data_IF_638392650863
#
_entry.id   IF_638392650863
#
_cell.length_a   1.000
_cell.length_b   1.000
_cell.length_c   1.000
_cell.angle_alpha   90.00
_cell.angle_beta   90.00
_cell.angle_gamma   90.00
#
_symmetry.space_group_name_H-M   'P 1'
#
loop_
_entity.id
_entity.type
_entity.pdbx_description
1 polymer ?
#
# COMPACT_ATOMS: atom_id res chain seq x y z
N UNK A 1 16.95 -21.07 -13.71
CA UNK A 1 17.04 -21.57 -12.90
C UNK A 1 16.30 -21.45 -12.40
N UNK A 2 15.67 -22.55 -11.21
CA UNK A 2 14.37 -22.61 -11.22
C UNK A 2 14.22 -22.98 -9.44
N UNK A 3 14.25 -22.03 -8.51
CA UNK A 3 13.97 -22.38 -7.17
C UNK A 3 12.92 -23.30 -7.20
N UNK A 4 12.47 -24.19 -5.97
CA UNK A 4 11.60 -24.65 -4.99
C UNK A 4 11.81 -24.25 -3.92
N UNK A 5 10.22 -24.07 -3.14
CA UNK A 5 10.06 -24.00 -1.95
C UNK A 5 10.02 -25.49 -1.15
N UNK A 6 10.50 -25.54 0.00
CA UNK A 6 10.26 -26.45 1.27
C UNK A 6 9.12 -25.55 2.42
N UNK A 7 8.63 -26.51 2.77
CA UNK A 7 7.78 -26.23 4.17
C UNK A 7 8.34 -26.25 5.68
N UNK A 8 8.40 -25.40 6.58
CA UNK A 8 9.55 -25.99 7.29
C UNK A 8 8.39 -25.85 9.17
N UNK A 9 9.01 -27.28 9.47
CA UNK A 9 8.48 -26.83 10.95
C UNK A 9 9.46 -26.84 12.22
N UNK A 10 10.64 -26.12 11.99
CA UNK A 10 10.86 -25.46 12.93
C UNK A 10 11.52 -24.51 12.83
N UNK A 11 12.19 -23.64 14.22
CA UNK A 11 12.11 -22.45 14.43
C UNK A 11 13.74 -21.53 14.25
N UNK A 12 14.45 -22.80 13.80
CA UNK A 12 15.80 -22.76 13.66
C UNK A 12 16.62 -21.89 12.12
N UNK A 13 16.81 -20.61 12.49
CA UNK A 13 17.32 -19.70 11.08
C UNK A 13 18.28 -20.47 10.30
N UNK A 14 17.98 -20.63 8.87
CA UNK A 14 18.45 -21.10 8.03
C UNK A 14 19.36 -19.69 7.75
N UNK A 15 20.24 -19.69 7.27
CA UNK A 15 21.21 -18.78 6.41
C UNK A 15 20.81 -18.92 5.16
N UNK A 16 19.58 -17.72 4.58
CA UNK A 16 19.47 -17.48 3.59
C UNK A 16 19.67 -15.91 2.90
N UNK A 17 19.84 -15.89 1.32
CA UNK A 17 19.54 -14.71 0.82
C UNK A 17 18.27 -14.34 0.95
N UNK A 18 17.62 -12.96 1.26
CA UNK A 18 16.46 -12.56 1.10
C UNK A 18 16.47 -12.09 -0.21
N UNK A 19 15.65 -12.68 -0.91
CA UNK A 19 15.08 -12.40 -2.61
C UNK A 19 13.88 -11.39 -1.99
N UNK A 20 14.22 -10.19 -2.07
CA UNK A 20 13.16 -9.12 -2.23
C UNK A 20 13.03 -8.37 -1.13
N UNK A 21 13.79 -7.26 -0.72
CA UNK A 21 13.22 -6.16 0.22
C UNK A 21 12.66 -5.29 -1.39
N UNK A 22 11.65 -4.67 -1.30
CA UNK A 22 11.29 -3.16 -2.24
C UNK A 22 12.19 -2.14 -1.50
N UNK A 23 12.66 -1.26 -2.37
CA UNK A 23 12.99 -0.22 -1.82
C UNK A 23 12.43 0.71 -2.93
N UNK A 24 11.50 1.73 -2.86
CA UNK A 24 11.13 3.00 -4.07
C UNK A 24 12.38 4.53 -4.32
N UNK A 25 13.13 3.62 -3.35
CA UNK A 25 14.33 5.21 -3.32
C UNK A 25 14.91 5.28 -4.71
N UNK A 26 14.78 5.90 -5.35
CA UNK A 26 15.25 7.37 -6.05
C UNK A 26 16.33 7.83 -5.66
N UNK A 27 17.74 7.26 -5.01
CA UNK A 27 19.07 7.91 -5.09
C UNK A 27 20.01 6.80 -3.90
N UNK A 28 21.07 6.61 -4.73
CA UNK A 28 22.42 6.50 -4.06
C UNK A 28 22.52 4.90 -2.68
N UNK A 29 21.31 4.82 -2.67
CA UNK A 29 20.81 4.14 -1.19
C UNK A 29 20.45 2.58 -1.29
N UNK A 30 19.89 2.08 -2.89
CA UNK A 30 19.16 1.12 -3.12
C UNK A 30 19.79 -0.28 -3.19
N UNK A 31 19.34 -1.33 -2.72
CA UNK A 31 20.22 -2.79 -2.20
C UNK A 31 20.10 -3.43 -3.58
N UNK A 32 19.27 -3.10 -4.37
CA UNK A 32 19.08 -3.75 -6.05
C UNK A 32 18.62 -2.94 -7.02
N UNK A 33 18.90 -2.87 -8.08
CA UNK A 33 18.42 -2.96 -9.49
C UNK A 33 18.26 -4.17 -10.26
N UNK A 34 16.88 -4.32 -11.20
CA UNK A 34 16.71 -4.81 -12.34
C UNK A 34 16.91 -4.94 -13.65
N UNK A 35 17.61 -6.11 -13.95
CA UNK A 35 18.14 -6.02 -15.36
C UNK A 35 17.47 -6.66 -16.37
N UNK A 36 17.64 -6.47 -17.61
CA UNK A 36 16.66 -7.27 -18.74
C UNK A 36 18.12 -8.61 -19.01
N UNK A 37 17.23 -9.94 -19.01
CA UNK A 37 17.80 -10.47 -18.57
C UNK A 37 18.63 -10.95 -20.75
N UNK A 38 18.24 -10.21 -21.39
CA UNK A 38 18.47 -10.14 -22.81
C UNK A 38 19.63 -8.94 -22.52
N UNK A 39 19.99 -8.54 -21.53
CA UNK A 39 21.20 -7.89 -22.00
C UNK A 39 21.19 -6.44 -21.79
N UNK A 40 20.40 -5.79 -22.69
CA UNK A 40 19.22 -4.56 -22.86
C UNK A 40 19.85 -3.09 -21.61
N UNK A 41 20.47 -3.76 -20.59
CA UNK A 41 20.72 -3.19 -19.20
C UNK A 41 19.68 -2.86 -18.08
N UNK A 42 19.29 -1.88 -17.57
CA UNK A 42 18.72 -1.29 -16.45
C UNK A 42 17.09 -1.52 -16.85
N UNK A 43 16.17 -2.45 -16.19
CA UNK A 43 14.46 -1.82 -16.21
C UNK A 43 13.94 -1.69 -15.04
N UNK A 44 12.93 -0.93 -14.66
CA UNK A 44 12.53 -0.78 -13.89
C UNK A 44 11.28 -1.29 -14.13
N UNK A 45 10.55 -2.10 -12.84
CA UNK A 45 8.99 -2.60 -12.66
C UNK A 45 8.34 -1.50 -12.98
N UNK A 46 7.42 -1.73 -14.11
CA UNK A 46 5.66 -0.63 -14.11
C UNK A 46 5.00 -0.78 -12.58
N UNK A 47 5.38 0.49 -12.23
CA UNK A 47 4.68 0.85 -10.99
C UNK A 47 3.63 1.99 -11.50
N UNK A 48 2.09 1.93 -11.24
CA UNK A 48 1.16 3.22 -11.34
C UNK A 48 1.67 3.84 -10.36
N UNK A 49 1.15 5.07 -10.47
CA UNK A 49 1.23 6.54 -9.58
C UNK A 49 -0.34 6.23 -8.92
N UNK A 50 -0.66 6.09 -7.66
CA UNK A 50 -2.08 6.50 -7.01
C UNK A 50 -2.48 7.35 -7.22
N UNK A 51 -2.52 8.17 -7.60
CA UNK A 51 -3.00 9.84 -7.55
C UNK A 51 -4.57 9.41 -8.14
N UNK A 52 -4.21 8.78 -9.74
CA UNK A 52 -5.68 8.54 -10.44
C UNK A 52 -6.66 7.21 -10.36
N UNK A 53 -6.30 6.75 -9.04
CA UNK A 53 -7.02 6.05 -8.25
C UNK A 53 -7.61 6.21 -7.20
N UNK A 54 -7.38 7.86 -6.62
CA UNK A 54 -8.29 8.10 -5.34
C UNK A 54 -9.65 9.26 -5.82
N UNK A 55 -10.35 8.38 -5.31
CA UNK A 55 -11.90 8.89 -5.08
C UNK A 55 -12.02 10.18 -4.32
N UNK A 56 -11.89 11.54 -5.21
CA UNK A 56 -11.97 12.71 -4.26
C UNK A 56 -13.69 13.30 -3.83
N UNK A 57 -14.15 12.76 -4.50
CA UNK A 57 -15.70 12.76 -4.58
C UNK A 57 -16.40 12.36 -2.55
N UNK A 58 -15.37 11.48 -2.25
CA UNK A 58 -15.92 11.00 -1.41
C UNK A 58 -15.37 11.87 0.25
N UNK A 59 -16.25 11.96 1.42
CA UNK A 59 -16.37 12.79 2.32
C UNK A 59 -14.69 12.92 2.94
N UNK A 60 -14.44 13.43 3.73
CA UNK A 60 -13.05 13.94 4.03
C UNK A 60 -13.56 14.52 5.63
N UNK A 61 -12.73 14.38 6.28
CA UNK A 61 -12.68 15.25 8.06
C UNK A 61 -12.05 16.18 7.88
N UNK A 62 -12.34 17.19 8.44
CA UNK A 62 -11.28 18.42 8.86
C UNK A 62 -10.80 18.12 9.90
N UNK A 63 -8.90 17.70 10.35
CA UNK A 63 -8.22 17.70 10.72
C UNK A 63 -8.03 18.29 12.65
N UNK A 64 -8.72 19.95 12.19
CA UNK A 64 -9.37 20.90 13.88
C UNK A 64 -10.44 20.03 14.57
N UNK A 65 -11.56 19.34 13.79
CA UNK A 65 -12.64 18.61 14.07
C UNK A 65 -12.15 16.93 14.91
N UNK A 66 -10.65 16.66 14.55
CA UNK A 66 -10.68 15.27 15.45
C UNK A 66 -11.08 14.60 14.57
N UNK A 67 -11.28 13.26 15.83
CA UNK A 67 -11.96 12.29 15.69
C UNK A 67 -13.11 11.47 16.36
N UNK A 68 -13.83 10.44 16.48
CA UNK A 68 -14.66 9.98 17.28
C UNK A 68 -14.28 9.64 18.82
N UNK A 69 -12.95 9.61 19.17
CA UNK A 69 -12.18 9.52 20.63
C UNK A 69 -11.61 10.83 20.50
N UNK A 70 -11.87 12.01 19.97
CA UNK A 70 -11.12 13.10 20.16
C UNK A 70 -10.42 13.72 19.16
N UNK A 71 -9.05 14.82 19.84
CA UNK A 71 -8.24 14.94 18.59
C UNK A 71 -7.19 14.25 17.69
N UNK A 72 -6.55 14.27 16.71
CA UNK A 72 -5.86 13.49 16.50
C UNK A 72 -4.57 13.42 17.31
N UNK A 73 -4.10 12.32 17.79
CA UNK A 73 -2.74 11.65 18.49
C UNK A 73 -1.54 12.79 17.41
N UNK A 74 -0.77 13.48 18.49
CA UNK A 74 0.62 14.07 17.87
C UNK A 74 1.38 13.39 17.30
N UNK A 75 1.28 11.76 17.62
CA UNK A 75 2.09 11.33 16.38
C UNK A 75 1.74 11.18 14.61
N UNK A 76 0.16 11.28 14.85
CA UNK A 76 -0.33 11.57 13.35
C UNK A 76 -0.36 12.76 12.88
N UNK A 77 -0.55 14.09 14.02
CA UNK A 77 -0.29 15.71 13.62
C UNK A 77 1.19 15.76 13.13
N UNK A 78 2.24 15.13 13.66
CA UNK A 78 3.75 14.73 13.00
C UNK A 78 3.79 14.44 11.77
N UNK A 79 3.05 13.47 11.25
CA UNK A 79 3.21 12.52 10.01
C UNK A 79 2.34 13.55 8.68
N UNK A 80 1.21 14.22 9.18
CA UNK A 80 0.44 15.93 8.57
C UNK A 80 1.87 16.51 8.32
N UNK A 81 2.20 17.35 9.36
CA UNK A 81 3.42 18.32 9.30
C UNK A 81 4.58 17.80 8.54
N UNK A 82 5.03 16.66 8.58
CA UNK A 82 5.86 16.33 7.27
C UNK A 82 5.80 16.56 5.99
N UNK A 83 4.48 15.87 6.02
CA UNK A 83 3.67 15.65 4.61
C UNK A 83 3.51 16.58 3.98
N UNK A 84 2.98 18.13 4.91
CA UNK A 84 2.61 19.55 4.28
C UNK A 84 4.30 20.03 3.78
N UNK A 85 5.43 19.62 4.57
CA UNK A 85 6.45 20.38 4.22
C UNK A 85 7.26 19.13 2.89
N UNK A 86 7.09 18.04 3.15
CA UNK A 86 7.73 17.10 1.77
C UNK A 86 7.18 17.50 0.54
N UNK A 87 5.87 17.37 0.38
CA UNK A 87 4.87 17.40 -0.68
C UNK A 87 4.68 18.98 -1.47
N UNK A 88 5.30 20.09 -0.65
CA UNK A 88 4.44 21.27 -0.80
C UNK A 88 3.33 21.38 -1.31
N UNK A 89 2.20 21.17 -0.14
CA UNK A 89 0.83 21.31 0.01
C UNK A 89 0.21 20.57 -1.16
N UNK A 90 0.96 19.46 -1.65
CA UNK A 90 0.18 18.38 -2.87
C UNK A 90 -0.69 17.89 -1.37
N UNK A 91 -1.73 16.67 -2.24
CA UNK A 91 -1.79 15.78 -1.38
C UNK A 91 -1.31 13.92 -1.09
N UNK A 92 -1.40 13.68 -0.19
CA UNK A 92 -0.59 12.36 0.67
C UNK A 92 -0.66 11.95 1.16
N UNK A 93 0.02 10.56 1.48
CA UNK A 93 -0.22 9.44 2.40
C UNK A 93 -0.08 9.86 3.45
N UNK A 94 -0.55 9.95 5.12
CA UNK A 94 0.00 9.30 6.30
C UNK A 94 0.08 7.87 6.29
N UNK A 95 1.67 7.49 6.53
CA UNK A 95 1.83 6.13 6.80
C UNK A 95 1.36 5.86 8.91
N UNK A 96 0.69 5.57 8.89
CA UNK A 96 -0.14 5.25 10.03
C UNK A 96 0.53 4.09 11.11
N UNK A 97 2.17 3.67 10.78
CA UNK A 97 2.47 2.49 11.32
C UNK A 97 4.35 3.02 11.29
N UNK A 98 4.93 2.18 12.50
CA UNK A 98 6.17 2.47 13.15
C UNK A 98 6.72 3.45 12.79
N UNK A 99 7.85 4.01 11.96
CA UNK A 99 8.37 5.34 12.21
C UNK A 99 8.33 5.93 10.59
N UNK A 100 7.55 5.19 9.78
CA UNK A 100 6.98 6.07 8.65
C UNK A 100 6.15 6.95 8.74
N UNK A 101 6.24 7.89 7.78
CA UNK A 101 6.05 9.55 8.10
C UNK A 101 5.13 9.63 6.87
N UNK A 102 4.85 9.72 5.81
CA UNK A 102 4.25 10.39 4.92
C UNK A 102 4.87 9.85 3.06
N UNK A 103 3.75 9.19 2.31
CA UNK A 103 4.45 8.99 1.28
C UNK A 103 3.58 9.50 -0.18
N UNK A 104 3.86 10.23 -0.72
CA UNK A 104 3.23 10.58 -2.51
C UNK A 104 2.51 10.19 -2.95
N UNK A 105 1.40 10.29 -3.92
CA UNK A 105 0.48 9.68 -4.56
C UNK A 105 0.91 9.79 -6.01
N UNK A 106 2.04 10.43 -6.56
CA UNK A 106 2.95 10.48 -7.71
C UNK A 106 3.79 9.23 -7.84
N UNK A 107 3.90 7.91 -6.77
CA UNK A 107 4.50 7.15 -6.98
C UNK A 107 3.73 5.84 -6.52
N UNK A 108 4.24 4.75 -6.20
CA UNK A 108 3.62 3.54 -5.55
C UNK A 108 3.51 3.95 -4.23
N UNK A 109 2.18 3.21 -3.48
CA UNK A 109 1.94 3.61 -1.90
C UNK A 109 2.92 2.39 -1.43
N UNK A 110 2.85 2.72 -0.02
CA UNK A 110 3.48 1.39 1.39
C UNK A 110 2.42 0.72 1.05
N UNK A 111 3.29 -1.31 1.28
CA UNK A 111 2.54 -2.18 1.22
C UNK A 111 0.94 -2.28 1.91
N UNK A 112 0.16 -2.43 1.14
CA UNK A 112 -1.46 -2.35 1.90
C UNK A 112 -1.48 -3.86 2.66
N UNK A 113 -1.74 -3.67 4.32
CA UNK A 113 -1.79 -5.01 4.58
C UNK A 113 -3.12 -5.19 4.86
N UNK A 114 -3.36 -6.77 5.43
CA UNK A 114 -4.40 -7.16 5.16
C UNK A 114 -5.47 -6.24 6.86
N UNK A 115 -4.75 -6.31 7.99
CA UNK A 115 -5.34 -5.59 8.61
C UNK A 115 -4.70 -3.77 9.49
N UNK A 116 -5.29 -3.25 9.94
CA UNK A 116 -5.01 -1.97 10.31
C UNK A 116 -5.38 -1.23 9.59
N UNK A 117 -5.41 0.69 10.36
CA UNK A 117 -5.38 1.97 9.48
C UNK A 117 -4.39 2.66 9.27
N UNK A 118 -3.49 1.63 8.08
CA UNK A 118 -2.38 2.41 8.09
C UNK A 118 -1.84 3.32 7.20
N UNK A 119 -3.11 3.44 5.59
CA UNK A 119 -3.23 4.14 4.70
C UNK A 119 -3.87 5.24 5.08
N UNK A 120 -3.37 7.01 5.83
CA UNK A 120 -4.40 7.69 6.08
C UNK A 120 -4.35 9.02 4.69
N UNK A 121 -5.15 9.20 3.89
CA UNK A 121 -4.66 9.90 2.70
C UNK A 121 -5.39 11.40 3.41
N UNK A 122 -4.19 12.26 3.03
CA UNK A 122 -4.04 13.79 3.53
C UNK A 122 -4.40 15.03 2.72
N UNK A 123 -5.56 15.45 2.16
CA UNK A 123 -5.80 17.02 1.64
C UNK A 123 -5.15 18.19 2.37
N UNK A 124 -3.97 18.66 2.18
CA UNK A 124 -3.79 19.72 2.57
C UNK A 124 -4.88 20.95 2.35
N UNK A 125 -5.12 21.65 3.31
CA UNK A 125 -6.18 23.13 3.40
C UNK A 125 -5.05 24.57 2.44
N UNK A 126 -5.93 25.26 1.74
CA UNK A 126 -5.61 26.42 1.17
C UNK A 126 -4.28 26.94 2.34
N UNK A 127 -5.09 27.24 3.46
CA UNK A 127 -3.89 27.70 4.55
C UNK A 127 -2.67 27.19 4.77
N UNK A 128 -2.64 25.99 4.55
CA UNK A 128 -0.80 25.27 4.85
C UNK A 128 -0.89 24.81 5.94
N UNK A 129 -2.16 24.97 7.06
CA UNK A 129 -1.92 24.16 8.40
C UNK A 129 -2.67 22.83 8.63
N UNK A 130 -1.65 22.36 9.70
CA UNK A 130 -2.70 21.11 9.93
C UNK A 130 -3.66 21.02 10.44
N UNK A 131 -4.47 21.88 10.72
CA UNK A 131 -5.68 21.60 11.23
C UNK A 131 -6.84 22.63 10.11
N UNK A 132 -6.44 22.58 8.76
CA UNK A 132 -6.80 23.17 7.55
C UNK A 132 -7.01 21.83 6.98
N UNK A 133 -5.77 21.03 6.95
CA UNK A 133 -5.70 19.77 6.64
C UNK A 133 -6.98 18.69 6.57
N UNK A 134 -7.82 18.08 5.50
CA UNK A 134 -8.71 17.19 5.63
C UNK A 134 -7.62 15.77 5.44
N UNK A 135 -9.23 14.84 6.10
CA UNK A 135 -8.25 13.21 6.22
C UNK A 135 -9.26 12.15 5.89
N UNK A 136 -8.67 11.17 5.55
CA UNK A 136 -10.09 9.84 5.47
C UNK A 136 -8.68 8.53 5.59
N UNK A 137 -9.26 7.58 5.78
CA UNK A 137 -8.86 6.14 5.61
C UNK A 137 -8.67 6.11 3.78
N UNK A 138 -8.20 5.24 2.95
CA UNK A 138 -8.24 4.47 2.13
C UNK A 138 -9.19 3.43 2.60
N UNK A 139 -10.36 3.76 1.25
CA UNK A 139 -11.42 3.05 1.01
C UNK A 139 -10.86 1.23 0.88
N UNK A 140 -11.76 0.51 0.89
CA UNK A 140 -11.54 -0.59 0.20
C UNK A 140 -11.12 -0.57 -0.95
N UNK A 141 -11.80 0.05 -1.90
CA UNK A 141 -11.84 -0.17 -3.34
C UNK A 141 -10.31 0.57 -3.79
N UNK A 142 -9.67 1.66 -3.31
CA UNK A 142 -8.29 2.04 -3.28
C UNK A 142 -7.19 1.20 -3.35
N UNK A 143 -7.55 0.63 -1.60
CA UNK A 143 -6.58 -0.43 -1.66
C UNK A 143 -6.57 -1.44 -2.59
N UNK A 144 -7.81 -1.52 -3.18
CA UNK A 144 -8.38 -2.85 -4.47
C UNK A 144 -6.86 -2.39 -5.80
N UNK A 145 -7.41 -1.22 -5.89
CA UNK A 145 -7.03 -0.11 -7.15
C UNK A 145 -4.95 -0.32 -6.87
N UNK A 146 -4.52 0.03 -5.35
CA UNK A 146 -3.38 -0.10 -5.42
C UNK A 146 -3.02 -1.56 -5.32
N UNK A 147 -3.57 -2.84 -5.18
CA UNK A 147 -3.42 -4.22 -5.35
C UNK A 147 -3.22 -4.80 -6.88
N UNK A 148 -3.59 -3.51 -7.88
CA UNK A 148 -4.03 -3.72 -9.45
C UNK A 148 -5.37 -4.76 -9.62
N UNK A 149 -6.08 -4.94 -8.45
CA UNK A 149 -7.68 -5.11 -9.22
C UNK A 149 -8.03 -4.03 -10.12
N UNK A 150 -9.02 -5.27 -10.57
CA UNK A 150 -10.11 -3.87 -12.24
C UNK A 150 -10.88 -3.22 -11.40
N UNK A 151 -11.24 -2.13 -11.52
CA UNK A 151 -12.21 -1.17 -10.83
C UNK A 151 -13.77 -1.96 -11.03
N UNK A 152 -13.74 -2.87 -11.94
CA UNK A 152 -15.03 -3.86 -11.66
C UNK A 152 -14.95 -4.65 -10.77
N UNK A 153 -14.28 -4.78 -10.03
CA UNK A 153 -13.99 -6.28 -9.15
C UNK A 153 -15.09 -5.83 -8.35
N UNK A 154 -16.01 -6.70 -7.51
CA UNK A 154 -16.28 -6.51 -6.46
C UNK A 154 -16.19 -7.81 -5.22
N UNK A 155 -16.51 -6.92 -4.11
CA UNK A 155 -15.85 -7.44 -3.52
C UNK A 155 -17.21 -8.71 -2.68
N UNK A 156 -16.74 -9.43 -2.27
CA UNK A 156 -18.24 -10.46 -1.74
C UNK A 156 -18.51 -9.54 -0.24
N UNK A 157 -19.66 -9.15 -0.44
CA UNK A 157 -20.02 -8.34 1.15
C UNK A 157 -21.48 -8.82 2.23
N UNK A 158 -21.19 -9.91 1.43
CA UNK A 158 -22.13 -10.77 2.62
C UNK A 158 -21.46 -12.20 2.74
N UNK A 159 -20.98 -12.22 4.53
CA UNK A 159 -20.33 -13.16 5.10
C UNK A 159 -20.93 -14.19 6.25
N UNK A 160 -20.95 -15.83 6.31
CA UNK A 160 -21.53 -16.17 7.37
C UNK A 160 -20.78 -15.34 8.76
N UNK A 161 -21.48 -15.44 9.68
CA UNK A 161 -21.25 -14.95 10.92
C UNK A 161 -19.68 -15.61 11.44
N UNK A 162 -19.61 -16.63 11.38
CA UNK A 162 -17.79 -17.61 11.85
C UNK A 162 -16.73 -16.35 11.24
N UNK A 163 -17.01 -15.86 9.79
CA UNK A 163 -16.01 -15.59 9.22
C UNK A 163 -15.50 -13.60 9.41
N UNK A 164 -17.27 -13.32 9.77
CA UNK A 164 -17.30 -11.80 9.93
C UNK A 164 -16.70 -12.14 11.20
N UNK A 165 -17.01 -12.50 12.89
CA UNK A 165 -15.85 -12.56 13.90
C UNK A 165 -14.53 -12.80 14.00
N UNK A 166 -13.81 -13.17 12.61
CA UNK A 166 -12.32 -13.29 12.44
C UNK A 166 -11.77 -12.11 12.22
N UNK A 167 -12.92 -10.85 11.69
CA UNK A 167 -12.22 -9.53 10.97
C UNK A 167 -11.83 -8.67 12.17
N UNK A 168 -10.86 -8.21 12.62
CA UNK A 168 -9.99 -7.60 13.60
C UNK A 168 -11.08 -6.11 13.55
N UNK A 169 -10.39 -5.85 14.47
CA UNK A 169 -11.45 -4.39 15.21
C UNK A 169 -10.87 -3.02 14.21
N UNK A 170 -11.84 -2.63 13.40
CA UNK A 170 -11.17 -1.35 12.71
C UNK A 170 -10.40 -1.65 10.91
N UNK A 171 -10.89 -3.16 10.92
CA UNK A 171 -10.75 -3.67 9.34
C UNK A 171 -11.81 -4.10 9.01
N UNK A 172 -11.86 -3.82 7.52
CA UNK A 172 -13.11 -4.15 6.72
C UNK A 172 -12.95 -5.66 6.20
N UNK A 173 -13.17 -6.72 5.75
CA UNK A 173 -13.71 -7.86 5.43
C UNK A 173 -12.85 -7.74 3.39
N UNK A 174 -13.43 -6.76 3.18
CA UNK A 174 -12.58 -6.45 1.99
C UNK A 174 -11.34 -5.87 2.05
N UNK A 175 -10.79 -5.30 2.67
CA UNK A 175 -10.17 -5.15 3.67
C UNK A 175 -8.85 -6.02 3.90
N UNK A 176 -9.45 -6.76 4.51
CA UNK A 176 -8.39 -8.13 4.48
C UNK A 176 -8.08 -9.09 3.77
N UNK A 177 -9.14 -9.09 2.69
CA UNK A 177 -9.21 -9.62 1.32
C UNK A 177 -7.67 -9.23 0.51
N UNK A 178 -8.05 -7.94 0.37
CA UNK A 178 -6.69 -7.44 -0.51
C UNK A 178 -5.53 -6.89 0.25
N UNK A 179 -5.47 -7.03 1.39
CA UNK A 179 -3.99 -7.08 2.00
C UNK A 179 -3.57 -8.22 1.66
N UNK A 180 -4.06 -9.34 2.15
CA UNK A 180 -3.88 -10.69 1.89
C UNK A 180 -3.34 -11.15 0.30
N UNK A 181 -3.88 -10.73 -0.42
CA UNK A 181 -4.09 -11.00 -1.87
C UNK A 181 -2.89 -10.64 -2.86
N UNK A 182 -2.41 -11.34 -3.87
CA UNK A 182 -1.46 -10.96 -4.59
C UNK A 182 -1.59 -9.57 -5.56
N UNK A 183 -0.97 -8.85 -6.06
CA UNK A 183 -1.23 -7.63 -6.99
C UNK A 183 -1.52 -8.61 -8.31
N UNK A 184 -2.43 -8.15 -8.95
CA UNK A 184 -2.43 -8.86 -10.01
C UNK A 184 -1.82 -8.97 -10.85
N UNK A 185 -1.06 -7.87 -11.18
CA UNK A 185 0.23 -7.31 -12.24
C UNK A 185 1.17 -8.69 -12.05
N UNK A 186 1.57 -9.16 -10.80
CA UNK A 186 2.67 -9.56 -10.35
C UNK A 186 2.41 -11.27 -10.40
N UNK A 187 0.65 -11.45 -10.40
CA UNK A 187 0.41 -13.12 -10.79
C UNK A 187 0.57 -12.97 -12.66
N UNK A 188 0.28 -12.38 -12.79
CA UNK A 188 0.03 -12.32 -14.37
C UNK A 188 1.25 -12.20 -15.32
N UNK A 189 2.26 -11.64 -14.50
CA UNK A 189 3.63 -12.21 -15.28
C UNK A 189 4.04 -13.25 -14.61
N UNK A 190 3.69 -13.95 -13.63
CA UNK A 190 4.22 -15.44 -13.02
C UNK A 190 3.64 -16.14 -13.86
N UNK A 191 1.89 -16.07 -14.25
CA UNK A 191 1.85 -17.07 -14.91
C UNK A 191 1.95 -16.79 -16.42
N UNK A 192 2.26 -15.83 -17.00
CA UNK A 192 3.18 -15.64 -18.75
C UNK A 192 4.04 -16.28 -18.70
N UNK A 193 5.26 -16.40 -17.57
CA UNK A 193 6.33 -17.67 -17.25
C UNK A 193 6.14 -18.73 -17.62
N UNK A 194 5.70 -19.31 -16.59
CA UNK A 194 4.58 -20.71 -16.62
C UNK A 194 4.36 -21.23 -17.81
N UNK A 195 3.27 -20.19 -18.43
CA UNK A 195 2.55 -20.47 -19.64
C UNK A 195 3.89 -20.55 -20.96
N UNK A 196 4.54 -19.32 -20.91
CA UNK A 196 6.10 -19.40 -21.60
C UNK A 196 6.80 -21.22 -21.40
N UNK A 197 7.09 -21.53 -20.65
CA UNK A 197 7.57 -22.73 -19.89
C UNK A 197 7.34 -24.11 -20.74
N UNK A 198 5.64 -23.74 -20.24
CA UNK A 198 4.65 -25.29 -21.10
C UNK A 198 4.52 -25.66 -22.28
N UNK A 199 4.75 -23.91 -23.44
CA UNK A 199 4.44 -23.89 -24.81
C UNK A 199 5.44 -24.14 -25.41
N UNK A 200 6.99 -24.03 -24.63
CA UNK A 200 8.40 -24.02 -25.31
C UNK A 200 9.16 -24.97 -25.54
#
# INVERSE_FOLDING_TARGET
MQGVRCWKPTATRIAGHLVGAYDTGTGRHGAYYYLCPAGHGRVEPATTTMAPRIDWSLPMRLVADGHRRGPYAPATRARIRHGLTRWDGRPFVAILRRHKLSESLDGPVATITAAGTHHMLVQPGGDRTIDGCRVRMFTTHEKASAQRFPDSWKFVTRFPKADRDKVPHGATPGGLLTGNAVPSNIAEWAGGRIKYALTA
#
